data_IF_845967219079
#
_entry.id   IF_845967219079
#
_cell.length_a   1.000
_cell.length_b   1.000
_cell.length_c   1.000
_cell.angle_alpha   90.00
_cell.angle_beta   90.00
_cell.angle_gamma   90.00
#
_symmetry.space_group_name_H-M   'P 1'
#
loop_
_entity.id
_entity.type
_entity.pdbx_description
1 polymer ?
#
# COMPACT_ATOMS: atom_id res chain seq x y z
N UNK A 1 81.36 -22.19 -11.87
CA UNK A 1 81.53 -23.22 -12.32
C UNK A 1 80.25 -23.58 -13.26
N UNK A 2 80.44 -23.92 -14.89
CA UNK A 2 79.75 -23.73 -15.46
C UNK A 2 78.70 -24.66 -15.87
N UNK A 3 77.66 -25.42 -17.04
CA UNK A 3 77.36 -26.24 -17.23
C UNK A 3 76.04 -26.91 -16.42
N UNK A 4 75.04 -27.32 -17.01
CA UNK A 4 74.54 -27.34 -18.75
C UNK A 4 72.84 -27.83 -18.71
N UNK A 5 72.26 -26.82 -19.40
CA UNK A 5 71.39 -27.89 -20.82
C UNK A 5 71.05 -29.27 -20.61
N UNK A 6 69.42 -29.40 -20.43
CA UNK A 6 68.68 -30.45 -20.65
C UNK A 6 67.54 -29.72 -22.01
N UNK A 7 67.78 -30.54 -22.74
CA UNK A 7 67.00 -30.37 -24.71
C UNK A 7 65.70 -31.12 -24.14
N UNK A 8 64.68 -30.46 -23.77
CA UNK A 8 63.04 -31.16 -23.63
C UNK A 8 62.39 -31.01 -24.56
N UNK A 9 62.33 -31.04 -26.03
CA UNK A 9 61.42 -31.07 -26.88
C UNK A 9 59.75 -32.33 -26.19
N UNK A 10 58.90 -31.63 -25.70
CA UNK A 10 57.55 -32.13 -25.47
C UNK A 10 56.87 -31.39 -25.51
N UNK A 11 56.02 -31.30 -26.14
CA UNK A 11 54.79 -30.50 -26.49
C UNK A 11 53.77 -30.93 -26.38
N UNK A 12 53.48 -31.22 -24.68
CA UNK A 12 52.40 -32.22 -24.05
C UNK A 12 51.01 -31.19 -23.57
N UNK A 13 50.67 -30.52 -24.83
CA UNK A 13 49.57 -29.83 -24.80
C UNK A 13 48.28 -30.89 -24.76
N UNK A 14 47.65 -31.50 -23.92
CA UNK A 14 46.67 -32.28 -24.40
C UNK A 14 45.90 -31.56 -24.98
N UNK A 15 45.26 -31.48 -26.36
CA UNK A 15 44.35 -31.14 -27.27
C UNK A 15 43.00 -31.51 -27.29
N UNK A 16 42.68 -30.90 -25.56
CA UNK A 16 41.16 -31.82 -25.29
C UNK A 16 40.66 -30.38 -24.58
N UNK A 17 40.40 -28.68 -25.22
CA UNK A 17 39.60 -28.06 -24.86
C UNK A 17 38.17 -29.01 -24.56
N UNK A 18 37.99 -28.79 -23.37
CA UNK A 18 36.54 -28.81 -22.52
C UNK A 18 35.80 -28.38 -23.82
N UNK A 19 34.76 -29.30 -24.43
CA UNK A 19 33.66 -28.47 -24.78
C UNK A 19 32.61 -27.45 -24.81
N UNK A 20 33.34 -26.24 -24.52
CA UNK A 20 32.54 -25.60 -24.24
C UNK A 20 30.73 -26.49 -24.38
N UNK A 21 29.42 -26.72 -23.82
CA UNK A 21 28.54 -27.12 -24.31
C UNK A 21 27.71 -26.03 -25.50
N UNK A 22 28.12 -26.10 -26.96
CA UNK A 22 27.51 -25.61 -27.41
C UNK A 22 25.62 -26.17 -27.19
N UNK A 23 25.20 -25.61 -25.94
CA UNK A 23 23.86 -25.07 -25.83
C UNK A 23 24.06 -24.17 -27.48
N UNK A 24 23.15 -24.97 -28.28
CA UNK A 24 22.74 -24.01 -29.18
C UNK A 24 21.48 -23.15 -29.15
N UNK A 25 22.66 -22.11 -28.81
CA UNK A 25 21.87 -20.50 -28.90
C UNK A 25 21.08 -20.49 -30.26
N UNK A 26 19.58 -21.51 -29.71
CA UNK A 26 19.06 -21.43 -31.02
C UNK A 26 19.16 -20.55 -32.22
N UNK A 27 19.55 -21.42 -33.03
CA UNK A 27 20.34 -20.75 -34.63
C UNK A 27 18.60 -20.11 -35.02
N UNK A 28 17.77 -19.07 -34.87
CA UNK A 28 17.08 -18.55 -35.15
C UNK A 28 17.21 -19.44 -36.96
N UNK A 29 16.43 -20.33 -36.83
CA UNK A 29 16.13 -20.50 -38.43
C UNK A 29 15.63 -18.89 -39.34
N UNK A 30 16.49 -18.63 -40.34
CA UNK A 30 16.37 -17.20 -41.06
C UNK A 30 14.98 -17.84 -41.79
N UNK A 31 13.93 -17.56 -41.20
CA UNK A 31 12.84 -18.20 -41.87
C UNK A 31 11.38 -18.41 -40.80
N UNK A 32 11.85 -18.19 -39.65
CA UNK A 32 10.99 -18.90 -38.31
C UNK A 32 10.32 -18.02 -37.06
N UNK A 33 11.15 -17.04 -37.26
CA UNK A 33 11.13 -15.38 -36.66
C UNK A 33 9.89 -14.50 -37.21
N UNK A 34 8.54 -15.69 -37.47
CA UNK A 34 7.36 -14.74 -37.35
C UNK A 34 7.13 -13.66 -36.97
N UNK A 35 7.01 -12.28 -37.56
CA UNK A 35 6.28 -11.17 -37.02
C UNK A 35 5.71 -10.97 -35.68
N UNK A 36 4.86 -12.08 -35.55
CA UNK A 36 4.07 -12.70 -34.54
C UNK A 36 4.99 -13.33 -32.72
N UNK A 37 6.09 -13.75 -33.00
CA UNK A 37 7.24 -13.64 -32.14
C UNK A 37 8.00 -12.38 -31.34
N UNK A 38 8.34 -11.89 -32.52
CA UNK A 38 8.57 -10.29 -32.50
C UNK A 38 7.84 -9.53 -31.41
N UNK A 39 6.72 -9.37 -31.82
CA UNK A 39 5.50 -8.66 -31.30
C UNK A 39 5.41 -9.32 -29.84
N UNK A 40 5.23 -10.26 -29.53
CA UNK A 40 5.29 -11.32 -28.77
C UNK A 40 6.09 -11.05 -27.51
N UNK A 41 7.46 -10.92 -27.84
CA UNK A 41 8.68 -10.71 -27.38
C UNK A 41 8.90 -9.60 -26.85
N UNK A 42 8.52 -8.43 -27.31
CA UNK A 42 8.44 -6.75 -27.25
C UNK A 42 7.17 -6.20 -25.89
N UNK A 43 6.20 -7.10 -26.73
CA UNK A 43 5.06 -6.73 -25.75
C UNK A 43 5.45 -7.22 -23.95
N UNK A 44 6.18 -8.71 -23.84
CA UNK A 44 6.61 -9.31 -22.60
C UNK A 44 7.56 -8.32 -22.09
N UNK A 45 8.45 -7.90 -23.01
CA UNK A 45 9.59 -6.85 -22.24
C UNK A 45 8.86 -5.71 -22.12
N UNK A 46 7.88 -4.90 -22.74
CA UNK A 46 6.90 -3.94 -22.20
C UNK A 46 6.27 -3.90 -20.73
N UNK A 47 5.40 -4.96 -20.92
CA UNK A 47 5.16 -5.84 -19.55
C UNK A 47 5.84 -5.88 -18.73
N UNK A 48 7.12 -6.40 -18.82
CA UNK A 48 8.34 -6.55 -17.99
C UNK A 48 8.73 -5.26 -17.08
N UNK A 49 9.02 -3.81 -18.23
CA UNK A 49 9.31 -2.66 -17.29
C UNK A 49 8.06 -1.66 -17.06
N UNK A 50 6.93 -2.06 -17.14
CA UNK A 50 5.36 -1.57 -16.67
C UNK A 50 5.60 -2.17 -15.44
N UNK A 51 5.96 -3.41 -14.84
CA UNK A 51 5.68 -3.92 -13.90
C UNK A 51 7.26 -3.64 -13.05
N UNK A 52 8.24 -3.49 -13.54
CA UNK A 52 9.17 -2.57 -12.69
C UNK A 52 9.39 -1.71 -12.35
N UNK A 53 8.39 -0.22 -12.92
CA UNK A 53 8.40 0.65 -12.89
C UNK A 53 7.24 1.14 -11.61
N UNK A 54 6.39 -0.11 -11.87
CA UNK A 54 5.32 -0.02 -10.69
C UNK A 54 5.68 -0.60 -9.68
N UNK A 55 6.34 -1.44 -9.23
CA UNK A 55 6.99 -2.08 -8.52
C UNK A 55 8.02 -1.28 -7.43
N UNK A 56 8.78 -0.25 -8.26
CA UNK A 56 9.45 0.97 -7.96
C UNK A 56 9.14 1.58 -6.87
N UNK A 57 7.60 2.32 -7.87
CA UNK A 57 6.58 3.49 -7.31
C UNK A 57 6.20 2.83 -5.96
N UNK A 58 5.79 1.59 -5.83
CA UNK A 58 4.65 1.30 -5.03
C UNK A 58 6.12 0.59 -3.35
N UNK A 59 7.17 0.80 -3.91
CA UNK A 59 8.30 0.62 -2.99
C UNK A 59 8.30 1.95 -2.02
N UNK A 60 8.75 3.06 -3.11
CA UNK A 60 8.68 4.72 -2.69
C UNK A 60 8.24 4.77 -1.52
N UNK A 61 7.19 5.10 -2.70
CA UNK A 61 5.69 5.17 -1.82
C UNK A 61 5.44 4.40 -0.33
N UNK A 62 4.97 3.16 -0.38
CA UNK A 62 5.72 2.21 0.89
C UNK A 62 6.56 2.66 2.02
N UNK A 63 7.69 2.97 1.73
CA UNK A 63 8.82 3.54 2.24
C UNK A 63 8.10 4.80 2.80
N UNK A 64 7.92 5.77 1.83
CA UNK A 64 7.31 6.95 2.87
C UNK A 64 6.27 6.74 3.75
N UNK A 65 5.28 5.91 3.32
CA UNK A 65 3.88 5.81 3.80
C UNK A 65 4.37 5.37 5.16
N UNK A 66 5.67 4.27 5.60
CA UNK A 66 6.18 4.05 6.66
C UNK A 66 6.57 4.89 7.59
N UNK A 67 7.17 5.76 7.21
CA UNK A 67 8.23 6.94 7.49
C UNK A 67 7.42 7.70 8.22
N UNK A 68 6.14 8.30 7.22
CA UNK A 68 4.90 8.87 8.20
C UNK A 68 4.03 8.24 9.14
N UNK A 69 4.36 7.09 9.11
CA UNK A 69 3.54 6.13 10.24
C UNK A 69 4.25 6.46 11.35
N UNK A 70 5.44 6.12 11.07
CA UNK A 70 6.73 6.15 12.72
C UNK A 70 6.30 7.57 13.51
N UNK A 71 6.47 8.48 12.09
CA UNK A 71 6.17 10.12 12.63
C UNK A 71 4.99 10.13 13.40
N UNK A 72 3.58 9.30 13.02
CA UNK A 72 2.62 9.92 13.72
C UNK A 72 2.50 9.12 15.40
N UNK A 73 3.81 8.57 15.74
CA UNK A 73 3.48 7.86 17.05
C UNK A 73 4.00 9.16 17.94
N UNK A 74 4.76 10.25 17.88
CA UNK A 74 4.55 11.80 18.38
C UNK A 74 4.01 12.44 17.78
N UNK A 75 3.36 12.60 16.74
CA UNK A 75 1.91 13.23 17.06
C UNK A 75 0.77 12.89 17.90
N UNK A 76 0.56 11.35 18.14
CA UNK A 76 -0.09 10.73 18.97
C UNK A 76 -0.04 11.00 20.14
N UNK A 77 0.86 10.87 21.02
CA UNK A 77 1.97 11.50 21.85
C UNK A 77 1.80 12.86 22.35
N UNK A 78 2.18 13.76 21.38
CA UNK A 78 1.95 14.96 21.11
C UNK A 78 0.19 15.10 21.89
N UNK A 79 -0.75 14.86 20.82
CA UNK A 79 -2.17 15.35 21.10
C UNK A 79 -2.52 14.67 22.23
N UNK A 80 -2.24 13.42 22.68
CA UNK A 80 -2.82 12.34 24.06
C UNK A 80 -1.75 13.32 25.47
N UNK A 81 -1.23 14.00 25.54
CA UNK A 81 -0.30 15.05 26.24
C UNK A 81 -1.33 16.45 26.38
N UNK A 82 -1.25 17.05 25.04
CA UNK A 82 -2.12 18.01 24.92
C UNK A 82 -3.66 18.06 25.31
N UNK A 83 -4.62 16.54 25.02
CA UNK A 83 -5.75 16.53 25.56
C UNK A 83 -5.79 16.28 26.80
N UNK A 84 -4.43 15.56 27.62
CA UNK A 84 -5.06 15.78 29.48
C UNK A 84 -4.25 17.14 29.65
N UNK A 85 -3.73 17.65 29.50
CA UNK A 85 -3.10 18.87 29.76
C UNK A 85 -4.19 20.32 30.13
N UNK A 86 -5.14 20.04 28.70
CA UNK A 86 -6.20 20.69 28.36
C UNK A 86 -7.05 20.65 29.52
N UNK A 87 -7.28 19.73 30.27
CA UNK A 87 -8.36 19.49 31.43
C UNK A 87 -7.33 20.36 32.35
N UNK A 88 -6.43 20.67 33.01
CA UNK A 88 -5.61 21.14 33.86
C UNK A 88 -5.16 22.79 33.64
N UNK A 89 -5.45 23.45 32.01
CA UNK A 89 -5.58 24.59 31.33
C UNK A 89 -6.63 25.45 32.02
N UNK A 90 -7.82 24.07 31.47
CA UNK A 90 -8.94 24.99 32.03
C UNK A 90 -9.41 25.20 34.01
N UNK A 91 -8.75 23.95 34.20
CA UNK A 91 -8.61 24.75 35.97
C UNK A 91 -7.60 25.97 36.28
N UNK A 92 -6.54 25.84 35.80
CA UNK A 92 -5.93 27.35 36.01
C UNK A 92 -6.10 28.29 35.38
N UNK A 93 -6.92 28.44 34.22
CA UNK A 93 -8.02 29.23 33.75
C UNK A 93 -9.17 30.03 34.77
N UNK A 94 -9.59 29.20 34.86
CA UNK A 94 -10.60 29.40 36.48
C UNK A 94 -9.94 29.73 37.38
N UNK A 95 -8.87 29.61 38.07
CA UNK A 95 -8.45 30.21 39.26
C UNK A 95 -7.89 31.27 39.06
N UNK A 96 -7.00 31.41 37.41
CA UNK A 96 -6.59 32.82 37.19
C UNK A 96 -7.64 33.79 37.18
N UNK A 97 -8.33 33.69 36.63
CA UNK A 97 -9.81 34.77 36.96
C UNK A 97 -10.32 35.04 38.43
N UNK A 98 -10.28 34.27 39.22
CA UNK A 98 -10.68 34.00 40.67
C UNK A 98 -9.83 34.97 41.06
N UNK A 99 -8.65 35.89 40.62
CA UNK A 99 -7.96 36.86 40.49
C UNK A 99 -8.46 38.34 40.98
N UNK A 100 -9.91 38.40 40.05
CA UNK A 100 -10.43 39.41 39.53
C UNK A 100 -11.69 39.52 39.63
N UNK A 101 -12.64 37.93 40.03
CA UNK A 101 -13.72 37.67 39.88
C UNK A 101 -13.70 36.56 41.07
N UNK A 102 -15.52 36.45 41.72
CA UNK A 102 -15.93 35.72 42.57
C UNK A 102 -15.36 34.25 41.83
N UNK A 103 -14.90 33.22 42.69
CA UNK A 103 -14.43 31.78 42.29
C UNK A 103 -15.40 31.53 41.62
N UNK A 104 -16.88 31.20 42.19
CA UNK A 104 -17.99 30.94 41.12
C UNK A 104 -17.86 30.88 40.13
N UNK A 105 -17.85 32.26 40.01
CA UNK A 105 -18.21 33.09 38.50
C UNK A 105 -17.03 32.61 37.39
N UNK A 106 -15.74 32.60 37.80
CA UNK A 106 -14.84 32.27 37.41
C UNK A 106 -14.72 30.84 36.70
N UNK A 107 -14.99 29.72 37.40
CA UNK A 107 -15.56 28.70 36.69
C UNK A 107 -16.80 28.43 35.87
N UNK A 108 -17.39 29.36 35.81
CA UNK A 108 -18.94 28.94 34.93
C UNK A 108 -18.68 29.93 33.77
N UNK A 109 -17.94 31.03 33.45
CA UNK A 109 -17.48 31.85 32.91
C UNK A 109 -16.71 31.18 31.52
N UNK A 110 -15.94 29.78 31.96
CA UNK A 110 -14.62 28.61 31.69
C UNK A 110 -15.64 28.03 30.98
N UNK A 111 -16.68 27.49 31.89
CA UNK A 111 -17.49 26.00 31.53
C UNK A 111 -18.40 26.79 30.23
N UNK A 112 -19.19 27.85 30.12
CA UNK A 112 -19.47 28.66 28.99
C UNK A 112 -18.80 28.77 27.71
N UNK A 113 -17.16 29.25 27.74
CA UNK A 113 -16.47 29.34 27.07
C UNK A 113 -16.05 27.76 26.10
N UNK A 114 -16.15 27.09 27.21
CA UNK A 114 -15.81 25.19 26.72
C UNK A 114 -17.23 24.83 25.92
N UNK A 115 -18.28 25.46 26.64
CA UNK A 115 -19.48 24.96 25.51
C UNK A 115 -19.38 25.58 24.37
N UNK A 116 -19.44 26.97 24.32
CA UNK A 116 -19.34 27.54 22.79
C UNK A 116 -18.22 26.91 22.33
N UNK A 117 -16.96 26.74 22.61
CA UNK A 117 -16.27 25.63 22.00
C UNK A 117 -16.63 24.78 20.79
N UNK A 118 -17.06 23.85 22.34
CA UNK A 118 -17.65 22.56 21.81
C UNK A 118 -18.81 22.47 20.70
N UNK A 119 -19.92 23.34 20.97
CA UNK A 119 -20.84 23.89 20.13
C UNK A 119 -19.62 24.43 18.72
N UNK A 120 -18.89 25.33 18.72
CA UNK A 120 -18.59 25.21 17.35
C UNK A 120 -17.71 24.51 16.50
N UNK A 121 -17.18 23.44 17.20
CA UNK A 121 -16.55 22.83 16.82
C UNK A 121 -17.20 21.40 16.32
N UNK A 122 -18.70 21.12 16.97
CA UNK A 122 -19.65 20.22 16.80
C UNK A 122 -20.18 20.65 15.29
N UNK A 123 -20.56 21.83 14.97
CA UNK A 123 -21.53 22.48 14.11
C UNK A 123 -20.50 22.19 12.81
N UNK A 124 -18.92 22.19 12.69
CA UNK A 124 -18.46 22.49 11.95
C UNK A 124 -18.04 20.97 11.37
N UNK A 125 -17.81 20.54 12.01
CA UNK A 125 -18.03 18.73 12.35
C UNK A 125 -19.21 19.05 11.31
N UNK A 126 -19.96 18.74 12.09
CA UNK A 126 -21.62 18.68 11.66
C UNK A 126 -21.66 19.01 9.94
N UNK A 127 -21.70 20.26 9.79
CA UNK A 127 -21.03 20.30 8.36
C UNK A 127 -20.32 19.83 7.68
N UNK A 128 -19.01 19.24 7.49
CA UNK A 128 -18.42 18.90 7.16
C UNK A 128 -18.81 17.21 6.82
N UNK A 129 -19.27 16.66 7.84
CA UNK A 129 -19.95 15.45 7.17
C UNK A 129 -21.00 15.26 6.81
N UNK A 130 -22.20 15.81 6.93
CA UNK A 130 -23.39 16.77 5.77
C UNK A 130 -22.65 17.04 4.52
N UNK A 131 -21.78 17.82 4.25
CA UNK A 131 -20.68 17.79 2.89
C UNK A 131 -20.39 16.67 2.23
N UNK A 132 -20.14 15.08 3.08
CA UNK A 132 -20.12 14.25 2.66
C UNK A 132 -21.54 13.45 1.64
N UNK A 133 -21.25 13.34 0.38
CA UNK A 133 -22.26 13.00 -0.45
C UNK A 133 -22.06 11.55 -0.14
N UNK A 134 -23.17 10.60 0.09
CA UNK A 134 -23.39 9.58 0.04
C UNK A 134 -22.66 8.82 -1.26
N UNK A 135 -21.74 7.47 -1.29
CA UNK A 135 -21.24 7.57 -2.58
C UNK A 135 -22.11 6.37 -3.23
N UNK A 136 -23.16 7.32 -3.91
CA UNK A 136 -24.07 6.92 -4.65
C UNK A 136 -23.96 6.14 -6.03
N UNK A 137 -22.87 6.12 -5.98
CA UNK A 137 -22.50 5.17 -7.29
C UNK A 137 -22.20 3.57 -7.02
N UNK A 138 -21.50 3.55 -5.75
CA UNK A 138 -21.01 2.30 -4.63
C UNK A 138 -22.31 1.66 -4.34
N UNK A 139 -23.04 2.61 -4.07
CA UNK A 139 -24.70 2.06 -3.18
C UNK A 139 -25.22 1.51 -5.24
N UNK A 140 -25.52 2.16 -6.47
CA UNK A 140 -26.22 1.41 -7.31
C UNK A 140 -25.18 0.31 -7.82
N UNK A 141 -23.89 0.24 -7.93
CA UNK A 141 -23.02 -0.76 -8.34
C UNK A 141 -23.27 -2.42 -7.35
N UNK A 142 -23.88 -1.88 -5.90
CA UNK A 142 -24.07 -3.11 -5.31
C UNK A 142 -25.62 -3.30 -5.49
N UNK A 143 -26.51 -2.58 -6.01
CA UNK A 143 -27.64 -2.72 -5.92
C UNK A 143 -27.82 -3.62 -7.30
N UNK A 144 -26.91 -3.44 -8.02
CA UNK A 144 -26.85 -3.71 -9.32
C UNK A 144 -26.14 -4.98 -9.32
N UNK A 145 -25.31 -5.65 -8.48
CA UNK A 145 -24.76 -6.72 -8.88
C UNK A 145 -26.05 -7.28 -7.49
N UNK A 146 -26.37 -6.95 -6.42
CA UNK A 146 -27.77 -8.15 -6.07
C UNK A 146 -28.68 -8.45 -7.01
N UNK A 147 -29.16 -7.52 -7.83
CA UNK A 147 -29.89 -7.92 -8.89
C UNK A 147 -29.53 -9.06 -10.06
N UNK A 148 -28.23 -9.04 -10.09
CA UNK A 148 -27.83 -10.16 -11.44
C UNK A 148 -27.43 -11.47 -10.37
N UNK A 149 -27.23 -11.49 -8.89
CA UNK A 149 -27.52 -12.75 -8.12
C UNK A 149 -28.89 -13.53 -8.18
N UNK A 150 -29.08 -14.81 -9.04
CA UNK A 150 -30.21 -15.43 -9.35
C UNK A 150 -30.26 -16.06 -7.77
N UNK A 151 -30.97 -15.72 -6.62
CA UNK A 151 -31.61 -16.40 -6.04
C UNK A 151 -31.09 -18.08 -6.37
N UNK A 152 -30.07 -19.03 -5.67
CA UNK A 152 -29.85 -20.02 -5.76
C UNK A 152 -30.88 -20.99 -4.73
N UNK A 153 -32.04 -20.83 -5.21
CA UNK A 153 -33.08 -21.52 -4.60
C UNK A 153 -33.75 -22.14 -6.07
N UNK A 154 -32.94 -22.58 -7.57
CA UNK A 154 -33.32 -23.41 -7.56
C UNK A 154 -33.45 -24.95 -7.78
N UNK A 155 -34.65 -25.47 -6.98
CA UNK A 155 -34.99 -26.93 -6.70
C UNK A 155 -34.16 -27.75 -8.34
N UNK A 156 -33.27 -28.68 -7.50
CA UNK A 156 -32.84 -29.46 -8.63
C UNK A 156 -34.12 -30.82 -8.97
N UNK A 157 -34.33 -30.43 -10.20
CA UNK A 157 -35.43 -31.57 -10.66
C UNK A 157 -34.91 -32.80 -10.36
N UNK A 158 -35.64 -33.37 -9.51
CA UNK A 158 -35.33 -34.70 -9.02
C UNK A 158 -35.30 -35.86 -10.19
N UNK A 159 -33.58 -36.31 -9.85
CA UNK A 159 -33.59 -37.66 -10.89
C UNK A 159 -34.25 -38.95 -10.31
N UNK A 160 -34.71 -39.03 -12.00
CA UNK A 160 -35.80 -40.37 -11.74
C UNK A 160 -34.85 -41.52 -11.59
N UNK A 161 -35.19 -42.53 -10.36
CA UNK A 161 -35.43 -43.55 -10.52
C UNK A 161 -34.32 -44.37 -9.83
N UNK A 162 -33.86 -44.76 -8.96
CA UNK A 162 -33.45 -45.72 -8.13
C UNK A 162 -34.36 -46.43 -7.61
N UNK A 163 -35.26 -47.69 -7.70
CA UNK A 163 -36.07 -48.80 -7.62
C UNK A 163 -34.95 -49.16 -6.42
N UNK A 164 -35.90 -50.08 -5.06
CA UNK A 164 -35.39 -50.88 -4.16
C UNK A 164 -34.25 -51.49 -4.19
#
# INVERSE_FOLDING_TARGET
MSVSNDKGYGNGVPNTISSIPLTDVDARTPGSASIGNLVKDATTQVSTLVRAEVALAKAEVTGEVKKGLQGSVFFIVALTVLLFSSFFFFFFAAELLDVWLYRWASFLIVFVFMVLVAGLFGFLGYRRVKKLRKPEKTIDSLKQASTVLPNQHESIPGIPGYKK
#
